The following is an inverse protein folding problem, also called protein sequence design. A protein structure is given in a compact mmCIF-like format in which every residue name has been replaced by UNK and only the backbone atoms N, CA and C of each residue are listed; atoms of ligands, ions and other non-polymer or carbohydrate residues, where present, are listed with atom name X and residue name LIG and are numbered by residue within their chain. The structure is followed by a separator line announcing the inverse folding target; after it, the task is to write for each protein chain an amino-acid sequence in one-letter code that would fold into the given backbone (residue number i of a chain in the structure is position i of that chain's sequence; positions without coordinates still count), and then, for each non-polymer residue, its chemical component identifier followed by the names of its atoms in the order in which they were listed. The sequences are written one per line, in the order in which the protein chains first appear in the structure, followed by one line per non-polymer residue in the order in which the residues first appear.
data_IF_705296516799
#
_entry.id   IF_705296516799
#
_cell.length_a   1.000
_cell.length_b   1.000
_cell.length_c   1.000
_cell.angle_alpha   90.00
_cell.angle_beta   90.00
_cell.angle_gamma   90.00
#
_symmetry.space_group_name_H-M   'P 1'
#
loop_
_entity.id
_entity.type
_entity.pdbx_description
1 polymer ?
#
# COMPACT_ATOMS: atom_id res chain seq x y z
N UNK A 1 -36.30 -34.19 3.25
CA UNK A 1 -35.78 -34.50 1.88
C UNK A 1 -35.87 -33.01 1.33
N UNK A 2 -35.89 -31.62 2.35
CA UNK A 2 -36.19 -30.26 2.05
C UNK A 2 -35.17 -29.42 2.50
N UNK A 3 -33.69 -29.81 3.02
CA UNK A 3 -32.76 -28.71 3.44
C UNK A 3 -31.35 -29.29 2.83
N UNK A 4 -30.92 -29.54 1.59
CA UNK A 4 -29.71 -29.52 0.41
C UNK A 4 -29.43 -28.46 -0.64
N UNK A 5 -30.99 -28.39 -1.02
CA UNK A 5 -31.13 -27.57 -2.41
C UNK A 5 -30.85 -26.08 -1.72
N UNK A 6 -30.77 -25.38 -0.48
CA UNK A 6 -30.87 -23.74 -0.33
C UNK A 6 -29.61 -23.34 -0.53
N UNK A 7 -28.33 -24.34 0.65
CA UNK A 7 -26.98 -23.91 0.05
C UNK A 7 -26.62 -24.00 -1.20
N UNK A 8 -26.62 -24.78 -1.87
CA UNK A 8 -26.17 -25.48 -3.28
C UNK A 8 -26.41 -24.12 -4.38
N UNK A 9 -27.77 -23.58 -3.96
CA UNK A 9 -28.14 -22.77 -5.25
C UNK A 9 -27.91 -21.29 -5.04
N UNK A 10 -27.97 -20.96 -3.92
CA UNK A 10 -26.88 -19.53 -2.82
C UNK A 10 -25.43 -19.98 -3.47
N UNK A 11 -24.59 -20.68 -3.09
CA UNK A 11 -23.62 -20.78 -3.53
C UNK A 11 -22.94 -20.38 -4.62
N UNK A 12 -24.03 -21.17 -5.62
CA UNK A 12 -23.83 -20.92 -7.69
C UNK A 12 -24.85 -19.61 -7.49
N UNK A 13 -25.54 -18.89 -7.14
CA UNK A 13 -26.07 -17.49 -7.06
C UNK A 13 -24.84 -16.25 -6.98
N UNK A 14 -24.50 -17.17 -5.70
CA UNK A 14 -23.02 -16.16 -5.25
C UNK A 14 -22.12 -16.28 -6.21
N UNK A 15 -22.26 -17.55 -6.75
CA UNK A 15 -20.84 -17.28 -7.73
C UNK A 15 -21.19 -17.23 -8.94
N UNK A 16 -22.54 -17.04 -9.11
CA UNK A 16 -22.55 -16.16 -10.61
C UNK A 16 -23.03 -15.04 -10.44
N UNK A 17 -23.61 -14.42 -9.37
CA UNK A 17 -23.46 -12.71 -9.14
C UNK A 17 -21.96 -12.48 -9.31
N UNK A 18 -21.06 -12.68 -8.35
CA UNK A 18 -19.53 -12.92 -8.41
C UNK A 18 -19.24 -12.77 -9.35
N UNK A 19 -19.39 -13.83 -11.02
CA UNK A 19 -18.87 -13.61 -11.99
C UNK A 19 -19.49 -12.58 -12.84
N UNK A 20 -20.95 -12.19 -12.91
CA UNK A 20 -21.20 -11.12 -13.51
C UNK A 20 -20.84 -9.20 -12.76
N UNK A 21 -20.87 -9.52 -11.66
CA UNK A 21 -20.37 -8.25 -10.85
C UNK A 21 -18.86 -7.98 -10.77
N UNK A 22 -18.34 -9.03 -11.04
CA UNK A 22 -16.80 -8.69 -11.03
C UNK A 22 -16.66 -8.51 -12.88
N UNK A 23 -17.26 -9.28 -13.64
CA UNK A 23 -17.56 -8.83 -15.23
C UNK A 23 -17.99 -7.06 -15.30
N UNK A 24 -19.07 -6.71 -15.01
CA UNK A 24 -19.64 -5.37 -14.84
C UNK A 24 -18.17 -4.58 -14.00
N UNK A 25 -17.40 -4.57 -13.01
CA UNK A 25 -16.70 -4.14 -12.14
C UNK A 25 -15.47 -3.83 -13.07
N UNK A 26 -14.81 -5.32 -13.95
CA UNK A 26 -13.94 -5.00 -14.59
C UNK A 26 -14.26 -4.21 -15.80
N UNK A 27 -15.39 -3.85 -16.49
CA UNK A 27 -15.54 -3.10 -17.78
C UNK A 27 -15.69 -1.39 -16.86
N UNK A 28 -16.68 -1.58 -15.81
CA UNK A 28 -15.98 0.26 -14.99
C UNK A 28 -15.12 0.33 -14.68
N UNK A 29 -14.50 -0.40 -14.10
CA UNK A 29 -12.89 -0.09 -13.63
C UNK A 29 -11.87 0.18 -15.25
N UNK A 30 -11.74 -0.54 -15.87
CA UNK A 30 -11.03 -0.05 -16.85
C UNK A 30 -11.06 1.36 -18.01
N UNK A 31 -12.53 1.77 -17.91
CA UNK A 31 -12.85 3.13 -18.49
C UNK A 31 -13.11 3.98 -16.99
N UNK A 32 -12.93 4.01 -16.27
CA UNK A 32 -12.72 5.45 -15.20
C UNK A 32 -12.01 6.19 -15.16
N UNK A 33 -11.03 5.34 -14.61
CA UNK A 33 -9.10 5.48 -13.94
C UNK A 33 -8.86 6.53 -15.58
N UNK A 34 -8.67 6.18 -16.66
CA UNK A 34 -8.30 7.06 -17.51
C UNK A 34 -9.09 8.19 -17.85
N UNK A 35 -10.13 8.06 -17.31
CA UNK A 35 -11.26 9.13 -17.65
C UNK A 35 -10.91 10.52 -16.55
N UNK A 36 -10.50 10.07 -15.35
CA UNK A 36 -10.45 10.98 -14.29
C UNK A 36 -9.03 11.66 -14.75
N UNK A 37 -7.95 10.61 -14.77
CA UNK A 37 -6.81 11.29 -15.13
C UNK A 37 -6.78 11.81 -16.24
N UNK A 38 -7.23 12.22 -17.25
CA UNK A 38 -7.29 12.57 -18.69
C UNK A 38 -8.11 14.26 -18.07
N UNK A 39 -8.88 14.06 -17.09
CA UNK A 39 -9.53 15.11 -16.53
C UNK A 39 -8.61 16.12 -15.67
N UNK A 40 -7.78 15.14 -14.93
CA UNK A 40 -6.75 15.81 -13.53
C UNK A 40 -5.34 16.16 -14.38
N UNK A 41 -5.23 15.63 -15.78
CA UNK A 41 -3.97 16.18 -16.21
C UNK A 41 -4.70 17.55 -17.60
N UNK A 42 -5.86 17.52 -18.16
CA UNK A 42 -6.32 18.38 -18.42
C UNK A 42 -6.56 19.78 -18.02
N UNK A 43 -6.78 19.72 -16.08
CA UNK A 43 -7.20 20.57 -15.62
C UNK A 43 -5.88 20.85 -14.48
N UNK A 44 -4.43 20.50 -14.89
CA UNK A 44 -3.21 20.41 -14.26
C UNK A 44 -2.82 21.99 -13.63
N UNK A 45 -3.31 22.74 -15.25
CA UNK A 45 -2.42 24.36 -15.35
C UNK A 45 -3.23 24.97 -13.94
N UNK A 46 -4.50 24.73 -13.57
CA UNK A 46 -5.12 25.11 -12.34
C UNK A 46 -4.49 25.04 -11.06
N UNK A 47 -4.55 25.42 -10.09
CA UNK A 47 -3.96 25.49 -8.96
C UNK A 47 -5.26 24.49 -7.86
N UNK A 48 -6.44 24.66 -8.19
CA UNK A 48 -7.43 23.80 -7.56
C UNK A 48 -8.35 23.83 -8.92
N UNK A 49 -9.04 22.70 -8.53
CA UNK A 49 -10.22 22.32 -9.24
C UNK A 49 -11.43 21.40 -8.60
N UNK A 50 -12.41 21.93 -8.61
CA UNK A 50 -13.44 21.12 -7.89
C UNK A 50 -14.22 19.95 -8.83
N UNK A 51 -14.12 18.95 -8.48
CA UNK A 51 -14.90 17.26 -8.92
C UNK A 51 -16.22 17.17 -8.13
N UNK A 52 -17.69 17.08 -8.77
CA UNK A 52 -18.65 16.38 -7.72
C UNK A 52 -18.99 14.53 -8.16
N UNK A 53 -19.01 13.99 -7.77
CA UNK A 53 -19.13 12.92 -7.83
C UNK A 53 -20.59 12.26 -6.64
N UNK A 54 -21.81 12.25 -7.67
CA UNK A 54 -23.21 12.16 -6.59
C UNK A 54 -23.45 13.63 -5.24
N UNK A 55 -23.42 13.31 -4.12
CA UNK A 55 -24.06 14.46 -3.27
C UNK A 55 -22.21 14.80 -2.63
N UNK A 56 -21.39 14.47 -3.06
CA UNK A 56 -19.89 14.91 -1.97
C UNK A 56 -19.43 15.80 -3.64
N UNK A 57 -18.64 16.80 -3.09
CA UNK A 57 -17.51 17.72 -3.54
C UNK A 57 -16.20 16.74 -3.21
N UNK A 58 -15.56 17.32 -4.00
CA UNK A 58 -14.02 17.14 -3.73
C UNK A 58 -13.32 18.70 -4.59
N UNK A 59 -12.15 19.22 -3.74
CA UNK A 59 -11.00 20.34 -4.19
C UNK A 59 -10.02 19.22 -4.55
N UNK A 60 -9.82 18.98 -5.40
CA UNK A 60 -8.11 18.42 -6.03
C UNK A 60 -7.14 19.77 -6.39
N UNK A 61 -6.34 19.55 -5.07
CA UNK A 61 -5.51 19.88 -5.39
C UNK A 61 -4.08 19.98 -6.36
N UNK A 62 -3.20 20.71 -7.28
CA UNK A 62 -2.40 20.38 -8.22
C UNK A 62 -0.89 21.23 -7.82
N UNK A 63 -1.18 22.26 -7.00
CA UNK A 63 -0.04 22.89 -7.03
C UNK A 63 0.76 22.28 -5.42
N UNK A 64 2.46 22.30 -5.60
CA UNK A 64 2.78 22.08 -4.13
C UNK A 64 2.78 23.26 -3.59
N UNK A 65 2.05 24.24 -3.38
CA UNK A 65 2.36 25.15 -2.04
C UNK A 65 1.46 24.84 -1.74
N UNK A 66 -0.03 24.61 -1.86
CA UNK A 66 -1.48 24.50 -1.79
C UNK A 66 -1.42 22.91 -0.99
N UNK A 67 -0.88 22.27 -1.52
CA UNK A 67 -0.20 20.67 -1.45
C UNK A 67 0.79 21.14 0.61
N UNK A 68 0.96 21.71 0.30
CA UNK A 68 2.22 21.95 1.66
C UNK A 68 1.48 22.51 2.68
N UNK A 69 0.36 23.52 2.22
CA UNK A 69 -0.34 24.09 3.08
C UNK A 69 -2.02 23.29 3.85
N UNK A 70 -2.10 22.14 2.88
CA UNK A 70 -2.72 21.07 3.71
C UNK A 70 -1.98 20.07 4.39
N UNK A 71 -0.89 19.93 4.10
CA UNK A 71 -0.22 18.03 4.93
C UNK A 71 0.53 18.98 5.91
N UNK A 72 1.18 20.32 5.64
CA UNK A 72 1.63 20.90 7.24
C UNK A 72 0.79 21.04 8.10
N UNK A 73 -0.48 20.76 8.10
CA UNK A 73 -1.80 21.73 9.07
C UNK A 73 -1.62 20.41 9.75
N UNK A 74 -1.52 20.77 11.60
CA UNK A 74 -2.24 20.11 12.22
C UNK A 74 -3.95 20.08 13.02
N UNK A 75 -4.34 20.81 12.17
CA UNK A 75 -5.94 20.97 12.37
C UNK A 75 -6.26 20.14 11.39
N UNK A 76 -6.01 20.14 10.29
CA UNK A 76 -6.72 19.14 8.80
C UNK A 76 -6.07 17.88 8.50
N UNK A 77 -5.67 17.15 9.92
CA UNK A 77 -5.56 15.92 9.92
C UNK A 77 -6.70 14.83 9.70
N UNK A 78 -8.40 15.14 10.03
CA UNK A 78 -9.09 14.61 9.83
C UNK A 78 -9.34 13.77 7.95
N UNK A 79 -9.44 12.33 8.01
CA UNK A 79 -9.49 11.69 6.79
C UNK A 79 -10.91 12.24 6.07
N UNK A 80 -10.75 11.91 4.75
CA UNK A 80 -12.24 12.60 3.64
C UNK A 80 -13.13 11.24 4.12
N UNK A 81 -14.55 11.95 3.98
CA UNK A 81 -15.65 10.79 4.23
C UNK A 81 -15.86 9.62 3.56
N UNK A 82 -15.23 9.42 2.36
CA UNK A 82 -15.07 8.08 1.86
C UNK A 82 -14.39 7.01 2.69
N UNK A 83 -13.20 7.61 3.41
CA UNK A 83 -12.58 6.52 4.62
C UNK A 83 -13.96 6.18 5.61
N UNK A 84 -15.00 6.36 5.55
CA UNK A 84 -16.15 5.52 6.27
C UNK A 84 -16.39 4.84 5.54
N UNK A 85 -16.49 4.16 4.37
CA UNK A 85 -16.17 2.73 3.47
C UNK A 85 -15.24 1.70 4.45
N UNK A 86 -14.33 2.03 4.78
CA UNK A 86 -13.27 1.20 5.29
C UNK A 86 -13.34 1.10 6.75
N UNK A 87 -14.25 1.66 7.37
CA UNK A 87 -14.62 1.47 9.23
C UNK A 87 -14.88 0.11 8.91
N UNK A 88 -15.29 -0.61 8.84
CA UNK A 88 -16.62 -1.74 8.96
C UNK A 88 -14.70 -2.88 8.96
N UNK A 89 -14.01 -2.72 8.16
CA UNK A 89 -13.04 -3.33 8.33
C UNK A 89 -12.01 -3.01 9.23
N UNK A 90 -11.53 -1.62 8.94
CA UNK A 90 -10.29 -1.52 10.35
C UNK A 90 -10.66 -0.91 11.11
N UNK A 91 -11.99 -0.83 11.31
CA UNK A 91 -12.15 0.06 12.07
C UNK A 91 -11.65 1.72 12.34
N UNK A 92 -11.34 2.53 13.48
CA UNK A 92 -10.74 3.54 13.76
C UNK A 92 -9.58 3.44 14.71
N UNK A 93 -8.51 2.35 14.24
CA UNK A 93 -7.29 2.61 13.89
C UNK A 93 -6.65 3.56 13.85
N UNK A 94 -5.05 3.52 13.45
CA UNK A 94 -4.08 4.71 13.06
C UNK A 94 -4.17 5.50 11.58
N UNK A 95 -5.31 4.83 10.77
CA UNK A 95 -5.32 5.54 9.45
C UNK A 95 -6.50 6.69 9.71
N UNK A 96 -7.73 6.05 9.73
CA UNK A 96 -9.02 6.42 10.21
C UNK A 96 -9.59 7.14 11.15
N UNK A 97 -8.66 7.23 12.22
CA UNK A 97 -8.49 7.83 13.84
C UNK A 97 -8.61 9.35 13.41
N UNK A 98 -9.61 10.22 14.45
CA UNK A 98 -9.39 11.73 14.31
C UNK A 98 -9.03 12.02 15.47
N UNK A 99 -8.58 13.56 15.61
CA UNK A 99 -8.15 13.81 16.37
C UNK A 99 -7.28 13.93 17.60
N UNK A 100 -7.64 13.22 19.06
CA UNK A 100 -7.14 12.70 20.42
C UNK A 100 -6.87 11.25 20.10
N UNK A 101 -7.83 10.47 19.64
CA UNK A 101 -7.40 9.07 19.00
C UNK A 101 -6.20 8.61 18.32
N UNK A 102 -6.06 9.52 17.37
CA UNK A 102 -5.25 9.45 15.98
C UNK A 102 -3.90 10.06 16.90
N UNK A 103 -3.33 11.35 17.74
CA UNK A 103 -2.84 11.50 18.32
C UNK A 103 -2.16 10.30 19.52
N UNK A 104 -3.17 9.96 20.30
CA UNK A 104 -2.76 9.14 21.10
C UNK A 104 -1.83 7.60 20.52
N UNK A 105 -2.66 7.52 19.80
CA UNK A 105 -2.31 6.37 18.58
C UNK A 105 -1.23 6.31 17.90
N UNK A 106 -0.92 7.52 17.35
CA UNK A 106 0.24 7.93 16.62
C UNK A 106 1.26 8.09 17.52
N UNK A 107 1.87 8.99 18.62
CA UNK A 107 2.59 8.70 19.95
C UNK A 107 2.89 7.40 19.91
N UNK A 108 2.25 6.73 20.30
CA UNK A 108 2.19 5.40 21.04
C UNK A 108 2.52 4.22 19.97
N UNK A 109 2.31 4.48 18.72
CA UNK A 109 3.04 3.43 17.90
C UNK A 109 4.55 3.84 17.34
N UNK A 110 5.08 4.95 16.94
CA UNK A 110 5.94 5.78 16.24
C UNK A 110 7.42 5.17 16.76
N UNK A 111 7.64 4.93 18.69
CA UNK A 111 8.90 4.04 18.43
C UNK A 111 9.06 3.27 17.76
N UNK A 112 7.87 2.05 17.73
CA UNK A 112 7.96 0.72 17.28
C UNK A 112 8.67 0.91 15.50
N UNK A 113 8.62 2.32 14.85
CA UNK A 113 9.50 2.08 13.83
C UNK A 113 11.01 3.48 13.98
N UNK A 114 11.41 2.73 15.51
CA UNK A 114 12.75 3.58 15.44
C UNK A 114 13.61 2.46 15.03
N UNK A 115 15.05 3.39 14.39
CA UNK A 115 16.34 2.19 13.80
C UNK A 115 16.47 1.00 14.63
N UNK A 116 16.56 0.96 15.50
CA UNK A 116 16.74 -0.29 16.60
C UNK A 116 16.11 -1.13 16.72
N UNK A 117 14.83 -1.40 16.25
CA UNK A 117 13.95 -1.86 16.01
C UNK A 117 13.76 -2.89 14.30
N UNK A 118 14.09 -1.76 13.42
CA UNK A 118 14.27 -1.94 12.24
C UNK A 118 15.38 -2.63 11.95
N UNK A 119 16.42 -2.34 12.55
CA UNK A 119 17.60 -3.90 12.50
C UNK A 119 17.13 -5.22 12.52
N UNK A 120 16.30 -5.60 13.76
CA UNK A 120 15.82 -7.10 14.07
C UNK A 120 15.18 -7.01 12.87
N UNK A 121 13.95 -6.33 12.08
CA UNK A 121 13.29 -5.95 11.23
C UNK A 121 14.30 -7.10 9.45
N UNK A 122 15.28 -6.25 9.69
CA UNK A 122 16.19 -6.55 8.32
C UNK A 122 16.53 -7.99 8.20
N UNK A 123 16.35 -8.57 9.44
CA UNK A 123 17.20 -10.10 9.25
C UNK A 123 15.80 -10.94 8.71
N UNK A 124 14.59 -10.34 9.35
CA UNK A 124 13.17 -11.16 7.91
C UNK A 124 13.44 -11.15 7.28
N UNK A 125 13.52 -9.61 6.94
CA UNK A 125 13.56 -9.09 5.05
C UNK A 125 14.15 -10.16 4.91
N UNK A 126 16.07 -10.43 5.33
CA UNK A 126 16.84 -11.14 3.96
C UNK A 126 16.10 -12.71 3.90
N UNK A 127 15.31 -13.35 4.87
CA UNK A 127 15.21 -14.40 5.13
C UNK A 127 14.01 -14.52 3.85
N UNK A 128 12.93 -13.87 4.38
CA UNK A 128 12.14 -13.77 3.37
C UNK A 128 12.21 -13.12 1.59
N UNK A 129 13.27 -12.17 1.96
CA UNK A 129 13.75 -12.16 0.29
C UNK A 129 14.03 -12.96 -0.21
N UNK A 130 15.33 -14.13 0.67
CA UNK A 130 15.72 -15.20 0.05
C UNK A 130 14.49 -16.57 -0.43
N UNK A 131 13.57 -16.05 0.36
CA UNK A 131 12.31 -17.59 -0.24
C UNK A 131 11.58 -17.32 -1.35
N UNK A 132 11.85 -15.93 -1.78
CA UNK A 132 11.61 -14.89 -2.89
C UNK A 132 11.90 -15.24 -4.02
N UNK A 133 13.53 -15.56 -3.67
CA UNK A 133 14.03 -15.60 -4.89
C UNK A 133 14.43 -17.37 -5.07
N UNK A 134 13.67 -18.08 -4.42
CA UNK A 134 13.76 -19.40 -4.64
C UNK A 134 12.48 -19.66 -5.38
N UNK A 135 12.04 -19.15 -4.72
CA UNK A 135 10.61 -19.29 -5.64
C UNK A 135 10.29 -18.63 -6.83
N UNK A 136 10.81 -17.25 -6.66
CA UNK A 136 10.95 -17.29 -8.59
C UNK A 136 12.08 -17.80 -9.54
N UNK A 137 13.02 -18.36 -8.59
CA UNK A 137 13.67 -19.18 -9.18
C UNK A 137 13.45 -20.36 -10.17
N UNK A 138 12.48 -21.08 -9.32
CA UNK A 138 11.17 -22.33 -9.52
C UNK A 138 10.62 -22.28 -10.75
N UNK A 139 10.15 -20.70 -10.32
CA UNK A 139 8.83 -20.45 -11.95
C UNK A 139 9.65 -20.36 -13.00
N UNK A 140 11.12 -19.61 -12.77
CA UNK A 140 11.46 -19.44 -13.89
C UNK A 140 12.14 -20.19 -15.00
N UNK A 141 12.47 -21.23 -14.12
CA UNK A 141 13.01 -22.68 -14.41
C UNK A 141 12.08 -23.63 -15.78
N UNK A 142 10.82 -23.32 -15.94
CA UNK A 142 9.80 -23.40 -16.86
C UNK A 142 9.16 -23.05 -17.60
N UNK A 143 9.21 -21.81 -17.64
CA UNK A 143 8.32 -20.12 -18.24
C UNK A 143 9.39 -19.68 -18.85
N UNK A 144 8.98 -19.30 -20.19
CA UNK A 144 9.53 -18.50 -20.82
C UNK A 144 8.97 -16.67 -20.02
N UNK A 145 7.96 -16.77 -19.64
CA UNK A 145 7.89 -15.49 -19.08
C UNK A 145 6.50 -15.64 -17.93
N UNK A 146 6.69 -14.71 -16.67
CA UNK A 146 5.12 -15.53 -15.58
C UNK A 146 5.12 -14.37 -15.19
N UNK A 147 3.73 -14.04 -14.41
CA UNK A 147 3.37 -13.17 -13.85
C UNK A 147 4.19 -12.98 -12.40
N UNK A 148 4.57 -12.57 -12.50
CA UNK A 148 5.70 -12.12 -11.05
C UNK A 148 4.66 -11.25 -10.19
N UNK A 149 3.74 -10.54 -10.16
CA UNK A 149 3.21 -9.95 -9.15
C UNK A 149 2.13 -10.70 -7.61
N UNK A 150 1.81 -11.91 -8.23
CA UNK A 150 0.91 -12.56 -7.00
C UNK A 150 2.32 -12.90 -5.82
N UNK A 151 3.34 -13.45 -6.28
CA UNK A 151 4.80 -13.98 -5.45
C UNK A 151 4.97 -12.29 -5.23
N UNK A 152 5.52 -11.67 -5.39
CA UNK A 152 5.58 -10.13 -4.78
C UNK A 152 4.99 -10.03 -3.82
N UNK A 153 3.38 -9.55 -3.94
CA UNK A 153 2.53 -9.56 -2.84
C UNK A 153 1.70 -10.14 -1.91
N UNK A 154 2.28 -11.94 -2.00
CA UNK A 154 2.43 -12.83 -0.86
C UNK A 154 3.68 -12.83 -0.08
N UNK A 155 4.74 -12.19 -0.42
CA UNK A 155 5.95 -12.42 -0.03
C UNK A 155 5.63 -10.98 1.06
N UNK A 156 5.28 -9.85 0.91
CA UNK A 156 5.34 -8.64 1.26
C UNK A 156 4.20 -9.02 2.49
N UNK A 157 3.45 -10.14 2.45
CA UNK A 157 2.59 -10.32 3.54
C UNK A 157 3.12 -11.18 4.57
N UNK A 158 3.78 -11.91 3.71
CA UNK A 158 4.59 -13.10 4.87
C UNK A 158 6.14 -11.90 5.64
N UNK A 159 6.70 -10.67 5.22
CA UNK A 159 7.27 -9.88 6.03
C UNK A 159 6.67 -9.21 7.08
N UNK A 160 5.32 -8.30 6.55
CA UNK A 160 4.59 -7.81 7.53
C UNK A 160 4.36 -8.98 8.57
N UNK A 161 3.77 -9.79 8.66
CA UNK A 161 3.11 -11.11 9.09
C UNK A 161 4.79 -11.01 10.69
N UNK A 162 5.14 -11.62 9.83
CA UNK A 162 6.87 -12.31 10.48
C UNK A 162 6.82 -10.79 11.54
N UNK A 163 7.39 -9.49 10.93
CA UNK A 163 8.13 -8.67 11.46
C UNK A 163 7.21 -7.79 12.50
N UNK A 164 6.03 -7.56 12.11
CA UNK A 164 5.04 -6.77 13.46
C UNK A 164 4.08 -7.52 13.59
N UNK A 165 3.85 -8.81 13.21
CA UNK A 165 3.13 -9.82 14.20
C UNK A 165 3.97 -10.61 14.81
N UNK A 166 4.63 -10.79 14.19
CA UNK A 166 5.31 -12.34 15.23
C UNK A 166 5.02 -12.97 14.82
N UNK A 167 4.06 -13.51 13.58
CA UNK A 167 3.60 -14.76 13.18
C UNK A 167 3.90 -15.17 11.66
N UNK A 168 4.65 -16.37 11.42
CA UNK A 168 4.80 -16.58 10.09
C UNK A 168 3.70 -17.61 9.31
N UNK A 169 3.39 -16.90 8.27
CA UNK A 169 2.23 -17.40 7.72
C UNK A 169 2.18 -18.26 6.50
N UNK A 170 3.44 -18.43 6.37
CA UNK A 170 4.23 -19.21 5.01
C UNK A 170 2.93 -19.19 3.81
N UNK A 171 2.69 -17.63 3.58
CA UNK A 171 1.58 -17.42 2.46
C UNK A 171 2.14 -17.16 0.95
N UNK A 172 3.73 -17.42 0.96
CA UNK A 172 4.16 -17.52 -0.91
C UNK A 172 3.82 -19.12 -0.85
N UNK A 173 3.70 -20.07 -0.25
CA UNK A 173 3.55 -21.68 -0.31
C UNK A 173 1.94 -21.40 -0.20
N UNK A 174 1.54 -21.23 0.63
CA UNK A 174 0.38 -21.11 0.90
C UNK A 174 -0.89 -20.15 0.48
N UNK A 175 -0.31 -19.40 -0.58
CA UNK A 175 -1.13 -18.17 -1.38
C UNK A 175 -2.42 -18.29 -1.45
N UNK A 176 -3.10 -19.62 -0.97
CA UNK A 176 -4.76 -19.59 -1.64
C UNK A 176 -5.19 -19.84 -0.22
N UNK A 177 -4.40 -19.16 0.92
CA UNK A 177 -5.67 -19.14 2.07
C UNK A 177 -6.96 -18.03 2.47
N UNK A 178 -7.98 -18.23 2.42
CA UNK A 178 -8.83 -17.91 2.77
C UNK A 178 -8.96 -16.16 3.15
N UNK A 179 -8.05 -15.92 4.22
CA UNK A 179 -7.13 -14.12 4.54
C UNK A 179 -7.62 -13.46 3.33
N UNK A 180 -6.11 -13.99 2.13
CA UNK A 180 -6.08 -13.65 1.06
C UNK A 180 -6.94 -13.31 0.56
N UNK A 181 -7.88 -14.09 -0.05
CA UNK A 181 -8.90 -13.75 -0.78
C UNK A 181 -9.94 -13.26 -0.60
N UNK A 182 -10.24 -13.23 1.17
CA UNK A 182 -11.08 -12.21 1.74
C UNK A 182 -10.85 -10.67 1.28
N UNK A 183 -9.30 -10.26 1.68
CA UNK A 183 -8.36 -9.04 0.97
C UNK A 183 -8.48 -8.28 0.58
N UNK A 184 -8.63 -9.66 -0.93
CA UNK A 184 -8.82 -8.94 -2.41
C UNK A 184 -10.19 -8.58 -2.52
N UNK A 185 -11.26 -9.37 -1.98
CA UNK A 185 -12.49 -9.01 -2.01
C UNK A 185 -12.83 -7.82 -1.78
N UNK A 186 -12.46 -7.86 -0.31
CA UNK A 186 -13.12 -6.31 0.37
C UNK A 186 -12.23 -5.13 -0.20
N UNK A 187 -11.49 -5.55 -0.47
CA UNK A 187 -10.81 -4.06 -0.86
C UNK A 187 -11.48 -3.46 -2.40
N UNK A 188 -11.56 -4.45 -3.14
CA UNK A 188 -11.84 -4.33 -4.42
C UNK A 188 -13.36 -3.87 -4.11
N UNK A 189 -14.07 -4.41 -3.28
CA UNK A 189 -15.36 -3.56 -3.23
C UNK A 189 -15.45 -2.76 -2.78
N UNK A 190 -14.81 -1.95 -1.82
CA UNK A 190 -14.42 -0.85 -0.93
C UNK A 190 -14.52 0.00 -1.88
N UNK A 191 -13.44 -0.38 -3.17
CA UNK A 191 -13.26 0.33 -4.40
C UNK A 191 -14.09 0.75 -4.98
N UNK A 192 -14.99 -0.23 -5.63
CA UNK A 192 -16.05 -0.14 -6.27
C UNK A 192 -16.99 0.71 -5.33
N UNK A 193 -17.76 1.03 -3.88
CA UNK A 193 -18.26 1.54 -3.33
C UNK A 193 -18.23 2.68 -2.75
N UNK A 194 -16.93 3.70 -3.43
CA UNK A 194 -16.54 4.72 -3.41
C UNK A 194 -16.62 5.47 -4.17
N UNK A 195 -16.86 5.07 -5.92
CA UNK A 195 -17.26 5.38 -7.01
C UNK A 195 -18.53 5.24 -7.42
N UNK A 196 -19.70 4.31 -6.17
CA UNK A 196 -20.72 4.22 -6.85
C UNK A 196 -22.09 4.99 -5.89
N UNK A 197 -22.41 6.26 -6.15
CA UNK A 197 -23.04 6.54 -5.00
C UNK A 197 -24.37 5.84 -4.79
N UNK A 198 -24.92 5.29 -5.38
CA UNK A 198 -25.96 4.25 -5.28
C UNK A 198 -25.70 3.10 -4.02
N UNK A 199 -24.36 2.91 -3.70
CA UNK A 199 -23.77 2.46 -2.63
C UNK A 199 -23.43 2.89 -1.53
N UNK A 200 -23.75 4.19 -1.83
CA UNK A 200 -23.07 4.94 -0.77
C UNK A 200 -24.38 4.62 1.20
N UNK A 201 -25.56 4.57 0.53
CA UNK A 201 -26.41 4.09 1.97
C UNK A 201 -25.71 3.00 2.52
N UNK A 202 -25.79 2.99 3.35
CA UNK A 202 -25.12 1.28 4.38
C UNK A 202 -26.34 0.70 4.59
N UNK A 203 -27.51 1.13 4.64
CA UNK A 203 -28.49 0.45 4.95
C UNK A 203 -28.97 -0.40 3.48
N UNK A 204 -29.01 0.72 1.83
CA UNK A 204 -28.99 -0.21 1.22
C UNK A 204 -27.80 -1.77 0.56
N UNK A 205 -26.71 -0.72 0.59
CA UNK A 205 -25.42 -1.36 0.38
C UNK A 205 -25.65 -3.18 1.55
N UNK A 206 -25.53 -2.84 2.97
CA UNK A 206 -25.19 -4.04 3.51
C UNK A 206 -26.20 -5.14 3.51
N UNK A 207 -27.76 -5.26 3.10
CA UNK A 207 -28.83 -5.61 3.37
C UNK A 207 -29.58 -5.80 2.12
N UNK A 208 -29.57 -5.21 1.06
CA UNK A 208 -29.75 -5.75 -0.66
C UNK A 208 -28.76 -5.42 -1.88
N UNK A 209 -27.40 -5.86 -1.14
CA UNK A 209 -26.75 -5.89 -2.21
C UNK A 209 -25.98 -7.21 -2.06
N UNK A 210 -25.89 -8.01 -2.75
CA UNK A 210 -24.45 -9.29 -2.82
C UNK A 210 -23.42 -9.13 -2.35
N UNK A 211 -22.78 -8.07 -2.99
CA UNK A 211 -21.39 -7.42 -2.60
C UNK A 211 -21.27 -6.99 -1.12
N UNK A 212 -22.14 -6.13 -0.59
CA UNK A 212 -22.57 -6.42 1.03
C UNK A 212 -22.53 -7.45 1.76
N UNK A 213 -22.99 -8.25 0.99
CA UNK A 213 -23.11 -9.29 2.16
C UNK A 213 -21.94 -10.41 1.71
N UNK A 214 -21.54 -10.07 1.00
CA UNK A 214 -19.70 -10.66 0.60
C UNK A 214 -18.54 -10.19 1.27
N UNK A 215 -18.62 -9.05 1.67
CA UNK A 215 -17.53 -8.09 2.19
C UNK A 215 -18.20 -8.21 3.76
N UNK A 216 -19.04 -8.55 4.32
CA UNK A 216 -19.80 -8.50 5.97
C UNK A 216 -19.02 -10.19 6.07
N UNK A 217 -18.98 -10.94 5.21
CA UNK A 217 -18.37 -12.55 5.29
C UNK A 217 -17.12 -12.06 5.41
N UNK A 218 -16.15 -12.07 4.50
CA UNK A 218 -14.77 -11.59 4.17
C UNK A 218 -14.23 -10.85 5.48
N UNK A 219 -15.29 -9.28 5.84
CA UNK A 219 -14.54 -8.83 7.15
C UNK A 219 -14.50 -9.56 8.30
N UNK A 220 -15.57 -10.66 8.82
CA UNK A 220 -15.80 -11.36 9.77
C UNK A 220 -14.28 -12.24 9.86
N UNK A 221 -14.16 -12.61 8.56
CA UNK A 221 -13.24 -13.97 8.39
C UNK A 221 -11.99 -13.28 8.86
N UNK A 222 -10.87 -11.76 8.29
CA UNK A 222 -10.14 -11.00 8.52
C UNK A 222 -10.20 -10.92 9.77
N UNK A 223 -11.37 -10.35 10.83
CA UNK A 223 -11.62 -10.25 12.09
C UNK A 223 -11.02 -11.54 12.92
N UNK A 224 -11.86 -12.54 12.54
CA UNK A 224 -11.01 -13.61 13.33
C UNK A 224 -10.03 -13.86 13.25
N UNK A 225 -9.39 -13.69 12.12
CA UNK A 225 -8.03 -14.18 11.80
C UNK A 225 -6.71 -12.77 12.19
N UNK A 226 -7.09 -11.65 13.01
CA UNK A 226 -6.45 -10.78 13.65
C UNK A 226 -6.43 -11.48 15.03
N UNK A 227 -7.95 -11.67 15.83
CA UNK A 227 -8.03 -12.18 16.89
C UNK A 227 -7.29 -13.33 17.08
N UNK A 228 -6.84 -14.07 16.55
CA UNK A 228 -6.19 -15.49 16.48
C UNK A 228 -4.69 -15.47 16.45
N UNK A 229 -4.28 -14.08 15.31
CA UNK A 229 -2.96 -13.36 15.49
C UNK A 229 -2.42 -12.85 16.81
N UNK A 230 -3.48 -12.36 17.45
CA UNK A 230 -3.90 -11.43 18.94
C UNK A 230 -3.57 -12.60 20.14
N UNK A 231 -4.24 -13.95 20.24
CA UNK A 231 -4.07 -14.49 20.96
C UNK A 231 -2.81 -15.67 20.74
N UNK A 232 -2.56 -15.69 19.87
CA UNK A 232 -1.37 -16.22 19.53
C UNK A 232 0.13 -15.80 19.96
N UNK A 233 -0.14 -14.39 19.62
CA UNK A 233 1.18 -13.47 20.41
C UNK A 233 0.87 -13.38 22.10
N UNK A 234 -0.16 -13.29 22.47
CA UNK A 234 -0.50 -12.96 23.76
C UNK A 234 0.36 -14.48 24.73
N UNK A 235 0.07 -15.67 24.09
CA UNK A 235 0.78 -16.83 24.62
C UNK A 235 2.21 -17.51 24.18
N UNK A 236 2.60 -16.93 23.30
CA UNK A 236 4.12 -16.66 23.26
C UNK A 236 4.79 -16.11 23.52
N UNK A 237 4.07 -14.74 24.45
CA UNK A 237 4.58 -13.39 25.21
C UNK A 237 4.99 -14.27 26.72
N UNK A 238 4.47 -14.81 26.60
CA UNK A 238 4.41 -15.19 28.35
C UNK A 238 5.57 -16.13 28.63
N UNK A 239 5.72 -17.05 27.47
CA UNK A 239 6.89 -17.69 27.73
C UNK A 239 8.10 -17.41 27.16
N UNK A 240 7.94 -15.89 26.05
CA UNK A 240 9.43 -15.33 25.79
C UNK A 240 9.98 -14.41 26.93
N UNK A 241 9.39 -13.37 27.79
CA UNK A 241 9.68 -12.69 28.62
C UNK A 241 10.75 -13.30 29.32
N UNK A 242 11.19 -14.93 29.42
CA UNK A 242 12.25 -15.36 30.06
C UNK A 242 13.60 -15.75 29.04
N UNK A 243 13.39 -14.88 27.94
CA UNK A 243 14.37 -14.99 26.72
C UNK A 243 15.12 -14.19 26.24
N UNK A 244 14.92 -12.90 26.86
CA UNK A 244 15.16 -11.68 25.94
C UNK A 244 15.53 -11.73 24.49
N UNK A 245 14.49 -12.40 24.00
CA UNK A 245 14.22 -12.22 22.20
C UNK A 245 13.18 -11.27 21.61
N UNK A 246 13.31 -11.20 20.89
CA UNK A 246 13.09 -9.40 19.67
C UNK A 246 11.24 -9.43 20.22
N UNK A 247 11.43 -7.54 20.63
CA UNK A 247 10.13 -7.31 20.53
C UNK A 247 9.26 -7.23 18.68
N UNK A 248 8.52 -7.74 18.65
CA UNK A 248 7.48 -7.35 17.27
C UNK A 248 6.50 -6.21 18.03
N UNK A 249 6.09 -5.44 16.72
CA UNK A 249 5.18 -4.31 17.09
C UNK A 249 4.19 -4.98 17.82
N UNK A 250 3.54 -6.25 17.49
CA UNK A 250 2.46 -6.34 18.37
C UNK A 250 2.92 -6.39 19.67
N UNK A 251 4.13 -6.61 20.26
CA UNK A 251 4.39 -6.88 21.61
C UNK A 251 4.18 -5.46 22.34
N UNK A 252 4.39 -4.37 21.69
CA UNK A 252 4.64 -3.09 21.93
C UNK A 252 2.67 -2.43 21.87
N UNK A 253 2.11 -3.01 20.94
CA UNK A 253 0.37 -2.54 21.44
C UNK A 253 -0.33 -3.66 22.81
N UNK A 254 0.40 -4.70 22.56
CA UNK A 254 -0.32 -5.47 23.92
C UNK A 254 0.02 -5.33 25.58
N UNK A 255 1.68 -4.27 25.71
CA UNK A 255 2.38 -3.65 26.73
C UNK A 255 1.69 -2.31 26.36
N UNK A 256 1.37 -0.99 25.71
CA UNK A 256 0.56 -0.26 25.57
C UNK A 256 -0.49 0.07 26.58
N UNK A 257 -0.19 1.52 27.40
CA UNK A 257 -1.31 2.32 28.16
C UNK A 257 -1.68 3.08 27.12
N UNK A 258 -2.96 3.61 27.20
CA UNK A 258 -3.32 4.80 26.88
C UNK A 258 -2.78 6.11 28.32
N UNK A 259 -3.27 7.14 27.63
CA UNK A 259 -3.14 8.72 28.42
C UNK A 259 -3.35 8.70 30.10
N UNK A 260 -4.68 8.05 29.91
CA UNK A 260 -5.60 7.39 31.11
C UNK A 260 -4.64 6.45 32.20
N UNK A 261 -3.68 5.75 31.56
CA UNK A 261 -3.13 4.52 32.31
C UNK A 261 -3.77 3.09 32.37
N UNK A 262 -4.68 2.98 30.89
CA UNK A 262 -5.60 1.95 31.18
C UNK A 262 -4.84 1.07 29.75
N UNK A 263 -5.18 0.13 29.67
CA UNK A 263 -4.33 -1.33 28.53
C UNK A 263 -5.45 -0.86 27.45
N UNK A 264 -5.12 -0.92 26.52
CA UNK A 264 -5.74 -0.79 25.26
C UNK A 264 -6.98 -2.25 24.98
N UNK A 265 -8.19 -2.23 25.03
CA UNK A 265 -9.31 -3.09 24.63
C UNK A 265 -8.89 -4.17 23.28
N UNK A 266 -9.15 -5.70 23.55
CA UNK A 266 -8.93 -6.20 22.11
C UNK A 266 -9.70 -5.75 20.92
N UNK A 267 -10.34 -5.23 21.00
CA UNK A 267 -11.05 -4.11 20.03
C UNK A 267 -10.09 -3.21 19.29
N UNK A 268 -9.63 -2.59 20.00
CA UNK A 268 -8.40 -1.70 19.72
C UNK A 268 -7.07 -2.25 19.15
N UNK A 269 -6.67 -3.14 19.79
CA UNK A 269 -5.63 -3.81 19.08
C UNK A 269 -5.55 -4.64 18.05
N UNK A 270 -7.16 -5.04 17.37
CA UNK A 270 -7.43 -5.85 16.25
C UNK A 270 -7.46 -4.41 15.29
N UNK A 271 -8.10 -2.99 15.46
CA UNK A 271 -8.59 -2.19 14.66
C UNK A 271 -6.98 -2.12 14.42
N UNK A 272 -5.42 -1.83 15.04
CA UNK A 272 -4.11 -1.48 14.85
C UNK A 272 -3.82 -2.97 13.82
N UNK A 273 -4.18 -4.05 14.44
CA UNK A 273 -3.56 -5.33 13.66
C UNK A 273 -4.14 -5.35 11.86
N UNK A 274 -5.81 -5.23 11.86
CA UNK A 274 -5.58 -5.17 10.59
C UNK A 274 -5.13 -3.74 9.39
N UNK A 275 -5.00 -2.85 10.16
CA UNK A 275 -4.54 -1.56 9.96
C UNK A 275 -2.96 -1.55 9.47
N UNK A 276 -2.15 -2.09 10.24
CA UNK A 276 -0.87 -2.46 9.77
C UNK A 276 -0.64 -3.89 8.88
N UNK A 277 -1.58 -4.54 9.26
CA UNK A 277 -1.89 -6.08 8.07
C UNK A 277 -1.77 -5.33 6.32
N UNK A 278 -2.40 -4.56 6.37
CA UNK A 278 -3.18 -4.23 5.12
C UNK A 278 -1.86 -3.13 4.76
N UNK A 279 -2.06 -2.19 5.31
CA UNK A 279 -1.26 -1.07 5.01
C UNK A 279 0.58 -1.11 4.59
N UNK A 280 1.12 -2.45 5.40
CA UNK A 280 1.87 -3.22 5.28
C UNK A 280 2.81 -3.36 4.10
N UNK A 281 1.70 -4.30 3.52
CA UNK A 281 2.20 -5.13 2.61
C UNK A 281 1.40 -5.00 1.25
N UNK A 282 0.30 -4.22 1.19
CA UNK A 282 -0.45 -3.98 -0.14
C UNK A 282 0.16 -2.60 -1.04
N UNK A 283 0.51 -1.40 -0.26
CA UNK A 283 1.12 -0.44 -0.88
C UNK A 283 3.00 -1.05 -1.25
N UNK A 284 3.49 -1.91 -0.64
CA UNK A 284 5.06 -1.96 -0.64
C UNK A 284 5.03 -3.67 -1.67
N UNK A 285 4.13 -4.37 -1.73
CA UNK A 285 4.12 -5.22 -3.09
C UNK A 285 3.65 -4.11 -4.54
N UNK A 286 2.71 -3.74 -4.64
CA UNK A 286 2.54 -2.68 -5.22
C UNK A 286 4.23 -1.62 -6.35
N UNK A 287 4.70 -1.04 -5.00
CA UNK A 287 5.45 -0.37 -5.24
C UNK A 287 6.80 -1.68 -5.89
N UNK A 288 7.10 -2.87 -5.23
CA UNK A 288 8.33 -3.37 -5.83
C UNK A 288 7.66 -3.93 -7.08
N UNK A 289 6.32 -4.17 -7.65
CA UNK A 289 6.00 -4.55 -8.84
C UNK A 289 6.04 -3.62 -9.96
N UNK A 290 5.76 -2.41 -9.75
CA UNK A 290 6.37 -1.15 -10.31
C UNK A 290 7.84 -1.31 -10.65
N UNK A 291 8.57 -1.64 -9.64
CA UNK A 291 10.32 -1.41 -9.60
C UNK A 291 10.40 -2.33 -10.62
N UNK A 292 9.91 -3.81 -10.40
CA UNK A 292 10.65 -4.66 -11.19
C UNK A 292 9.88 -4.55 -12.59
N UNK A 293 9.14 -3.38 -12.70
CA UNK A 293 8.80 -3.71 -14.01
C UNK A 293 9.46 -2.45 -14.97
N UNK A 294 9.31 -1.35 -13.85
CA UNK A 294 10.78 -0.21 -15.11
C UNK A 294 11.92 -0.74 -14.72
N UNK A 295 12.35 -1.20 -14.23
CA UNK A 295 13.74 -2.15 -14.07
C UNK A 295 14.79 -2.91 -15.62
N UNK A 296 13.16 -3.76 -15.83
CA UNK A 296 12.89 -4.61 -16.48
C UNK A 296 13.04 -4.39 -18.34
N UNK A 297 12.10 -3.18 -17.87
CA UNK A 297 11.82 -1.79 -19.06
C UNK A 297 13.22 -1.59 -19.61
N UNK A 298 13.70 -0.59 -18.57
CA UNK A 298 15.25 -0.22 -18.33
C UNK A 298 16.38 -1.18 -18.11
N UNK A 299 16.66 -1.79 -19.20
CA UNK A 299 17.80 -2.84 -18.86
C UNK A 299 19.44 -1.99 -18.65
N UNK A 300 19.56 -0.59 -19.44
CA UNK A 300 20.77 -0.10 -18.65
C UNK A 300 20.64 0.50 -17.29
N UNK A 301 19.45 0.95 -16.18
CA UNK A 301 19.35 1.28 -15.30
C UNK A 301 19.31 0.26 -14.42
N UNK A 302 19.35 -0.89 -15.32
CA UNK A 302 19.11 -2.25 -14.12
C UNK A 302 20.64 -2.42 -13.76
N UNK A 303 21.63 -2.13 -14.83
CA UNK A 303 22.38 -2.88 -14.96
C UNK A 303 24.37 -1.82 -14.15
N UNK A 304 23.21 -0.40 -14.02
CA UNK A 304 23.88 0.53 -13.01
C UNK A 304 23.52 -0.05 -12.06
N UNK A 305 21.93 -0.57 -11.16
CA UNK A 305 22.02 -1.22 -10.03
C UNK A 305 22.95 -2.18 -9.62
N UNK A 306 22.80 -3.27 -10.61
CA UNK A 306 23.48 -4.64 -10.52
C UNK A 306 24.93 -4.23 -10.30
N UNK A 307 25.90 -2.88 -10.68
CA UNK A 307 27.05 -2.81 -10.32
C UNK A 307 27.24 -1.68 -9.02
N UNK A 308 26.77 -1.11 -8.73
CA UNK A 308 26.37 -0.94 -7.40
C UNK A 308 26.43 -1.73 -6.33
N UNK A 309 25.28 -2.49 -6.66
CA UNK A 309 25.19 -3.93 -5.92
C UNK A 309 26.67 -4.61 -5.58
N UNK A 310 27.14 -5.09 -6.52
CA UNK A 310 28.60 -5.60 -6.71
C UNK A 310 29.57 -5.39 -6.18
N UNK A 311 29.42 -3.78 -5.89
CA UNK A 311 30.48 -3.22 -5.84
C UNK A 311 30.20 -2.96 -3.52
N UNK A 312 29.09 -3.21 -3.44
CA UNK A 312 28.67 -2.99 -2.09
C UNK A 312 28.65 -4.37 -1.00
N UNK A 313 28.71 -5.32 -2.00
CA UNK A 313 28.98 -7.09 -1.58
C UNK A 313 29.68 -7.86 -2.24
N UNK A 314 30.48 -7.81 -1.39
CA UNK A 314 32.15 -8.55 -1.88
C UNK A 314 31.86 -10.26 -1.51
N UNK A 315 30.94 -10.70 -0.92
CA UNK A 315 30.28 -12.09 -0.90
C UNK A 315 29.08 -12.40 -0.84
N UNK A 316 28.67 -13.62 -1.40
CA UNK A 316 27.17 -13.70 -1.03
C UNK A 316 26.83 -13.35 0.71
N UNK A 317 26.08 -12.60 1.11
CA UNK A 317 25.84 -12.81 2.63
C UNK A 317 24.50 -11.69 2.73
N UNK A 318 23.86 -11.91 4.12
CA UNK A 318 22.91 -10.92 3.94
C UNK A 318 23.06 -9.95 4.19
N UNK A 319 21.88 -8.80 3.82
CA UNK A 319 22.05 -7.23 3.71
C UNK A 319 22.49 -6.97 5.47
N UNK A 320 22.91 -6.04 5.58
CA UNK A 320 23.39 -5.10 6.81
C UNK A 320 22.40 -3.27 6.42
N UNK A 321 22.13 -2.55 7.97
CA UNK A 321 21.78 -1.50 7.51
C UNK A 321 22.69 -0.59 6.65
N UNK A 322 24.12 -1.00 7.03
CA UNK A 322 25.18 -0.06 5.96
C UNK A 322 25.02 -0.07 4.40
N UNK A 323 25.02 -1.46 4.22
CA UNK A 323 24.72 -1.76 3.15
C UNK A 323 23.49 -1.48 2.13
N UNK A 324 22.29 -1.33 3.35
CA UNK A 324 21.20 -0.69 2.79
C UNK A 324 21.34 1.02 2.42
N UNK A 325 22.37 1.50 3.29
CA UNK A 325 22.26 2.88 3.10
C UNK A 325 23.55 3.23 1.85
N UNK A 326 24.26 2.55 1.47
CA UNK A 326 25.06 2.55 0.10
C UNK A 326 24.04 2.13 -1.25
N UNK A 327 23.41 1.93 -0.92
CA UNK A 327 22.14 1.39 -1.95
C UNK A 327 21.65 2.57 -2.51
N UNK A 328 22.31 3.80 -3.30
CA UNK A 328 22.09 4.84 -3.58
C UNK A 328 21.16 5.19 -5.01
N UNK A 329 22.18 4.82 -5.93
CA UNK A 329 21.12 4.49 -7.38
C UNK A 329 20.07 3.92 -7.05
N UNK A 330 19.63 2.28 -6.96
CA UNK A 330 18.59 1.71 -6.93
C UNK A 330 17.59 2.57 -5.89
N UNK A 331 17.67 3.46 -4.73
CA UNK A 331 16.87 4.13 -3.83
C UNK A 331 16.87 5.55 -5.42
N UNK A 332 16.99 5.94 -5.95
CA UNK A 332 16.60 6.65 -7.18
C UNK A 332 15.78 5.79 -8.18
N UNK A 333 16.17 4.57 -8.26
CA UNK A 333 15.14 3.73 -9.22
C UNK A 333 13.61 3.64 -8.48
N UNK A 334 14.07 3.22 -7.23
CA UNK A 334 12.87 3.06 -6.44
C UNK A 334 11.80 4.25 -6.15
N UNK A 335 12.47 5.25 -6.44
CA UNK A 335 11.76 6.98 -6.21
C UNK A 335 11.21 7.28 -7.00
N UNK A 336 11.44 7.09 -8.28
CA UNK A 336 11.56 7.37 -10.00
C UNK A 336 10.23 6.25 -10.16
N UNK A 337 10.27 5.13 -10.00
CA UNK A 337 9.27 3.87 -9.78
C UNK A 337 7.80 4.51 -8.39
N UNK A 338 8.38 5.06 -7.65
CA UNK A 338 6.84 5.66 -7.17
C UNK A 338 6.54 6.65 -7.28
N UNK A 339 7.36 7.68 -7.51
CA UNK A 339 6.80 9.09 -8.77
C UNK A 339 5.97 8.67 -10.15
N UNK A 340 6.15 7.65 -10.47
CA UNK A 340 5.48 7.47 -12.28
C UNK A 340 4.22 6.86 -11.44
N UNK A 341 4.60 5.35 -10.77
CA UNK A 341 3.40 4.74 -10.02
C UNK A 341 3.35 4.88 -8.31
N UNK A 342 2.75 6.12 -8.00
CA UNK A 342 2.34 5.91 -6.22
C UNK A 342 1.63 4.82 -6.07
N UNK A 343 2.28 4.26 -4.89
CA UNK A 343 1.07 2.86 -4.69
C UNK A 343 -0.05 3.53 -3.94
N UNK A 344 -0.53 5.00 -3.43
CA UNK A 344 -1.34 5.89 -3.19
C UNK A 344 -1.88 6.86 -4.07
N UNK A 345 -2.25 6.75 -5.22
CA UNK A 345 -2.86 7.60 -6.34
C UNK A 345 -3.28 8.99 -6.20
N UNK A 346 -4.30 8.56 -4.38
CA UNK A 346 -4.69 10.26 -4.21
C UNK A 346 -5.15 9.56 -2.60
N UNK A 347 -5.16 10.47 -1.82
CA UNK A 347 -5.76 10.74 -0.90
C UNK A 347 -6.37 12.08 -0.37
N UNK A 348 -7.49 12.33 0.55
CA UNK A 348 -8.05 13.08 1.15
C UNK A 348 -8.36 13.44 2.83
N UNK A 349 -8.35 15.17 2.87
CA UNK A 349 -8.99 15.47 4.12
C UNK A 349 -10.17 16.12 4.53
N UNK A 350 -11.14 16.18 5.40
CA UNK A 350 -12.22 16.67 5.87
C UNK A 350 -11.62 17.99 6.19
N UNK A 351 -12.08 18.87 5.48
CA UNK A 351 -11.54 20.43 6.61
C UNK A 351 -12.24 20.39 8.13
N UNK A 352 -11.48 20.24 8.73
CA UNK A 352 -12.08 20.88 10.08
C UNK A 352 -12.48 22.69 9.84
N UNK A 353 -12.14 23.57 9.27
CA UNK A 353 -12.38 25.10 9.12
C UNK A 353 -12.00 25.29 8.52
N UNK A 354 -12.81 26.37 7.82
CA UNK A 354 -12.76 27.39 6.57
C UNK A 354 -11.03 27.74 6.42
N UNK A 355 -10.54 27.29 4.91
CA UNK A 355 -9.27 27.03 4.86
C UNK A 355 -9.65 27.91 3.16
N UNK A 356 -8.68 28.80 3.06
CA UNK A 356 -8.37 29.57 2.07
C UNK A 356 -7.66 28.20 1.03
N UNK A 357 -7.87 27.71 -0.16
CA UNK A 357 -6.67 27.43 -1.01
C UNK A 357 -6.53 28.52 -2.45
N UNK A 358 -5.30 28.27 -2.83
CA UNK A 358 -5.52 29.34 -4.58
C UNK A 358 -6.32 30.66 -4.18
N UNK A 359 -6.50 31.34 -3.45
CA UNK A 359 -7.29 31.99 -3.00
C UNK A 359 -8.56 32.00 -3.60
N UNK A 360 -9.31 31.12 -2.73
CA UNK A 360 -10.86 30.69 -2.54
C UNK A 360 -10.88 30.22 -1.09
N UNK A 361 -11.92 30.58 -0.40
CA UNK A 361 -12.37 30.25 0.83
C UNK A 361 -13.53 28.98 0.72
N UNK A 362 -12.65 28.05 1.03
CA UNK A 362 -13.05 26.44 1.16
C UNK A 362 -13.92 25.90 2.02
N UNK A 363 -15.14 25.88 2.75
CA UNK A 363 -16.34 25.84 3.65
C UNK A 363 -15.54 24.72 4.62
N UNK A 364 -15.78 24.89 6.27
CA UNK A 364 -15.70 23.74 7.16
C UNK A 364 -15.78 22.44 6.16
N UNK A 365 -15.61 21.07 6.22
CA UNK A 365 -16.48 19.66 5.74
C UNK A 365 -16.46 19.38 4.84
N UNK A 366 -15.81 20.83 3.90
CA UNK A 366 -15.33 20.07 2.22
C UNK A 366 -14.66 19.14 2.54
N UNK A 367 -14.30 17.71 1.38
CA UNK A 367 -13.18 17.23 1.38
C UNK A 367 -12.22 17.77 0.38
N UNK A 368 -10.86 17.48 0.33
CA UNK A 368 -9.64 18.58 -0.11
C UNK A 368 -8.78 17.27 -0.52
N UNK A 369 -8.39 17.10 -1.63
CA UNK A 369 -7.77 15.60 -2.15
C UNK A 369 -6.80 15.74 -2.89
N UNK A 370 -5.39 15.24 -2.38
CA UNK A 370 -3.99 15.53 -3.66
C UNK A 370 -4.17 14.26 -4.34
N UNK A 371 -3.84 14.73 -5.65
CA UNK A 371 -4.05 13.12 -6.71
C UNK A 371 -2.15 13.40 -6.69
N UNK A 372 -1.97 12.26 -5.81
CA UNK A 372 -0.15 12.03 -6.08
C UNK A 372 0.33 12.03 -7.47
N UNK A 373 -0.80 10.58 -8.61
CA UNK A 373 -0.25 10.62 -9.59
C UNK A 373 -0.30 12.05 -10.54
N UNK A 374 -0.93 12.78 -10.61
CA UNK A 374 -1.32 13.91 -11.25
C UNK A 374 0.03 15.31 -10.75
N UNK A 375 0.52 15.05 -9.53
CA UNK A 375 1.93 16.23 -8.21
C UNK A 375 3.06 15.60 -9.11
N UNK A 376 2.79 14.40 -9.18
CA UNK A 376 4.13 13.73 -9.29
C UNK A 376 4.64 13.31 -10.49
N UNK A 377 3.36 13.71 -11.51
CA UNK A 377 3.92 13.78 -13.33
C UNK A 377 3.59 15.22 -13.42
N UNK A 378 3.80 16.11 -12.96
CA UNK A 378 3.51 18.00 -13.71
C UNK A 378 4.58 18.00 -14.38
N UNK A 379 4.57 18.36 -15.26
CA UNK A 379 5.22 18.78 -16.43
C UNK A 379 6.51 20.08 -15.69
N UNK A 380 6.05 20.66 -15.05
CA UNK A 380 6.48 21.79 -14.94
C UNK A 380 7.42 21.78 -13.53
N UNK A 381 7.43 20.24 -12.91
CA UNK A 381 8.38 20.01 -11.85
C UNK A 381 9.18 18.88 -12.56
N UNK A 382 8.79 18.05 -13.47
CA UNK A 382 9.22 16.74 -13.82
C UNK A 382 8.96 16.78 -15.45
N UNK A 383 10.12 17.42 -15.80
CA UNK A 383 9.61 17.44 -17.60
C UNK A 383 10.20 16.07 -17.93
N UNK A 384 9.18 15.99 -18.96
CA UNK A 384 9.20 14.33 -19.80
C UNK A 384 8.50 13.72 -18.26
N UNK A 385 7.10 13.91 -17.64
CA UNK A 385 6.67 12.89 -16.65
C UNK A 385 6.74 11.41 -17.01
N UNK A 386 6.64 11.57 -17.59
CA UNK A 386 6.19 9.60 -18.32
C UNK A 386 7.40 9.34 -18.20
N UNK A 387 8.76 9.93 -18.59
CA UNK A 387 10.13 9.08 -18.99
C UNK A 387 10.24 8.67 -17.45
N UNK A 388 11.40 7.14 -17.08
CA UNK A 388 11.56 6.77 -16.43
C UNK A 388 13.01 6.90 -16.55
N UNK A 389 13.32 8.54 -15.27
CA UNK A 389 14.52 8.72 -15.45
C UNK A 389 14.87 9.01 -14.04
N UNK A 390 15.63 7.92 -13.00
CA UNK A 390 16.64 7.95 -11.25
C UNK A 390 17.00 9.00 -11.41
N UNK A 391 17.38 9.65 -11.69
CA UNK A 391 19.05 10.96 -11.84
C UNK A 391 17.77 12.26 -11.33
N UNK A 392 16.46 12.16 -11.51
CA UNK A 392 15.72 13.19 -11.04
C UNK A 392 15.94 13.60 -9.42
N UNK A 393 16.45 12.35 -8.87
CA UNK A 393 16.54 11.97 -7.61
C UNK A 393 17.67 11.71 -6.63
N UNK A 394 18.91 12.55 -8.01
CA UNK A 394 19.96 13.05 -7.89
C UNK A 394 20.44 13.94 -6.41
N UNK A 395 21.39 14.59 -5.64
CA UNK A 395 21.05 15.42 -4.69
C UNK A 395 20.82 16.82 -5.58
N UNK A 396 21.43 16.74 -6.40
CA UNK A 396 21.55 17.87 -7.54
C UNK A 396 20.66 18.60 -7.79
N UNK A 397 19.39 17.36 -8.39
CA UNK A 397 18.39 17.34 -9.37
C UNK A 397 17.32 17.75 -8.29
N UNK A 398 17.24 17.22 -7.00
CA UNK A 398 16.46 17.16 -6.15
C UNK A 398 16.67 18.79 -5.13
N UNK A 399 17.78 19.22 -5.02
CA UNK A 399 18.04 20.51 -4.30
C UNK A 399 17.19 21.92 -4.46
N UNK A 400 16.76 21.58 -5.75
CA UNK A 400 15.83 22.93 -6.21
C UNK A 400 14.30 22.89 -6.31
N UNK A 401 14.09 21.21 -5.78
CA UNK A 401 12.67 20.89 -6.30
C UNK A 401 12.04 21.08 -4.60
N UNK A 402 10.48 21.43 -5.30
CA UNK A 402 9.52 22.12 -3.68
C UNK A 402 9.49 20.75 -2.93
N UNK A 403 9.56 21.04 -1.33
CA UNK A 403 9.62 19.53 -0.65
C UNK A 403 8.05 18.49 -0.47
N UNK A 404 7.17 19.29 -1.44
CA UNK A 404 5.76 18.72 -1.41
C UNK A 404 5.40 18.29 -2.85
N UNK A 405 6.19 18.71 -3.79
CA UNK A 405 6.31 17.84 -4.90
C UNK A 405 6.36 16.51 -5.15
N UNK A 406 6.77 16.04 -4.59
CA UNK A 406 7.25 14.62 -4.06
C UNK A 406 6.92 13.90 -2.60
N UNK A 407 5.30 13.20 -2.85
CA UNK A 407 4.91 12.88 -1.60
C UNK A 407 4.37 11.58 -1.69
N UNK A 408 4.99 10.23 -2.18
CA UNK A 408 4.70 8.67 -2.12
C UNK A 408 4.03 8.55 -0.83
N UNK A 409 4.72 8.78 0.53
CA UNK A 409 4.79 8.48 1.64
C UNK A 409 3.98 9.79 2.75
N UNK A 410 2.98 10.66 2.02
CA UNK A 410 2.72 12.04 2.18
C UNK A 410 3.51 13.03 3.31
N UNK A 411 3.10 13.73 3.92
CA UNK A 411 3.62 14.30 4.12
C UNK A 411 2.99 14.84 5.93
N UNK A 412 3.62 15.98 6.54
CA UNK A 412 3.48 16.61 7.99
C UNK A 412 2.90 15.31 9.19
N UNK A 413 2.27 16.12 9.56
CA UNK A 413 1.38 14.83 10.98
C UNK A 413 0.84 13.80 10.38
N UNK A 414 0.32 13.60 9.23
CA UNK A 414 -0.69 12.17 8.96
C UNK A 414 0.63 11.45 7.42
N UNK A 415 2.10 11.93 8.08
CA UNK A 415 2.62 10.93 7.04
C UNK A 415 2.87 9.58 7.16
N UNK A 416 3.20 8.66 6.16
CA UNK A 416 3.67 7.42 6.26
C UNK A 416 4.37 7.06 7.89
N UNK A 417 3.80 6.20 9.09
CA UNK A 417 4.54 5.92 9.92
C UNK A 417 5.46 4.71 9.42
N UNK A 418 5.54 3.82 8.70
CA UNK A 418 5.72 2.81 7.87
C UNK A 418 7.24 3.11 6.36
N UNK A 419 7.36 4.52 6.37
CA UNK A 419 8.05 4.91 5.40
C UNK A 419 9.36 4.32 5.14
N UNK A 420 10.23 4.05 6.64
CA UNK A 420 11.76 4.11 6.69
C UNK A 420 11.38 2.20 6.60
N UNK A 421 10.66 1.50 7.27
CA UNK A 421 10.27 0.06 6.94
C UNK A 421 10.42 -0.37 5.24
N UNK A 422 9.17 0.41 4.73
CA UNK A 422 8.78 0.24 3.49
C UNK A 422 9.91 0.39 2.25
N UNK A 423 10.73 1.85 2.72
CA UNK A 423 12.20 1.86 2.00
C UNK A 423 13.29 0.06 2.22
N UNK A 424 13.92 -0.08 3.36
CA UNK A 424 14.46 -1.39 3.98
C UNK A 424 13.81 -2.52 2.84
N UNK A 425 12.50 -2.51 2.95
CA UNK A 425 11.93 -3.78 2.48
C UNK A 425 11.71 -3.52 0.60
N UNK A 426 11.72 -2.77 0.11
CA UNK A 426 12.08 -2.52 -1.36
C UNK A 426 13.59 -2.62 -1.57
N UNK A 427 14.32 -2.04 -0.39
CA UNK A 427 16.08 -2.34 -1.09
C UNK A 427 16.49 -3.58 -0.98
N UNK A 428 16.23 -4.17 0.38
CA UNK A 428 16.05 -5.49 0.46
C UNK A 428 15.50 -6.85 -1.03
N UNK A 429 14.08 -6.64 -1.27
CA UNK A 429 13.54 -7.51 -2.19
C UNK A 429 14.19 -6.85 -3.68
N UNK A 430 14.81 -5.60 -3.66
CA UNK A 430 14.92 -5.18 -5.43
C UNK A 430 16.49 -5.52 -5.08
N UNK A 431 17.03 -5.43 -4.48
CA UNK A 431 18.48 -6.05 -4.13
C UNK A 431 19.02 -7.47 -4.37
N UNK A 432 18.33 -8.53 -4.25
CA UNK A 432 17.93 -9.62 -4.18
C UNK A 432 17.43 -10.42 -5.67
N UNK A 433 16.41 -9.55 -5.60
CA UNK A 433 16.43 -10.20 -7.22
C UNK A 433 17.10 -9.37 -8.19
N UNK A 434 18.07 -8.13 -8.28
CA UNK A 434 19.18 -7.92 -9.22
C UNK A 434 19.98 -8.36 -9.27
N UNK A 435 20.71 -9.37 -7.68
CA UNK A 435 22.05 -9.55 -8.03
C UNK A 435 21.79 -11.19 -8.18
N UNK A 436 20.53 -11.62 -8.01
CA UNK A 436 20.17 -12.85 -8.62
C UNK A 436 19.70 -13.20 -10.00
N UNK A 437 19.39 -12.22 -10.67
CA UNK A 437 18.26 -12.30 -11.48
C UNK A 437 18.73 -11.23 -12.89
N UNK A 438 18.80 -11.42 -14.14
CA UNK A 438 18.71 -10.42 -15.09
C UNK A 438 17.03 -10.46 -15.15
N UNK A 439 16.28 -9.39 -14.95
CA UNK A 439 15.11 -9.04 -15.10
C UNK A 439 14.56 -8.79 -16.61
N UNK A 440 13.82 -8.94 -17.47
CA UNK A 440 13.18 -8.47 -18.65
C UNK A 440 11.78 -7.94 -18.47
N UNK A 441 10.78 -7.38 -18.54
CA UNK A 441 9.95 -6.81 -18.58
C UNK A 441 8.84 -7.21 -20.19
N UNK A 442 7.82 -8.21 -20.32
CA UNK A 442 7.37 -9.06 -21.34
C UNK A 442 6.51 -7.93 -21.75
N UNK A 443 5.80 -6.95 -21.14
CA UNK A 443 4.89 -6.01 -21.22
C UNK A 443 5.43 -4.34 -21.53
N UNK A 444 4.78 -3.72 -22.68
CA UNK A 444 4.44 -2.77 -22.73
C UNK A 444 3.89 -1.84 -21.45
N UNK A 445 4.16 -0.64 -21.39
CA UNK A 445 3.89 0.31 -20.69
C UNK A 445 2.00 0.35 -20.69
N UNK A 446 1.57 0.26 -22.18
CA UNK A 446 -0.06 0.47 -21.95
C UNK A 446 -1.05 -0.95 -21.61
N UNK A 447 -0.25 -1.83 -21.59
CA UNK A 447 -0.38 -3.11 -20.94
C UNK A 447 -0.07 -3.27 -19.33
N UNK A 448 0.63 -2.62 -18.95
CA UNK A 448 0.69 -2.47 -17.31
C UNK A 448 -0.55 -1.56 -17.37
N UNK A 449 -1.47 -1.77 -17.37
CA UNK A 449 -3.07 -0.83 -16.85
C UNK A 449 -2.74 -0.56 -15.80
N UNK A 450 -2.76 0.78 -14.56
CA UNK A 450 -3.12 1.04 -13.80
C UNK A 450 -4.75 1.02 -13.21
N UNK A 451 -4.20 -0.12 -12.12
CA UNK A 451 -6.10 0.06 -11.59
C UNK A 451 -5.34 0.49 -10.00
N UNK A 452 -6.70 1.61 -10.09
CA UNK A 452 -6.73 2.51 -8.48
C UNK A 452 -7.93 1.59 -8.29
N UNK A 453 -7.25 0.81 -7.18
CA UNK A 453 -7.84 0.07 -6.01
C UNK A 453 -7.90 1.40 -4.91
N UNK A 454 -8.14 0.62 -3.83
CA UNK A 454 -7.14 1.83 -2.54
C UNK A 454 -5.38 2.11 -2.78
N UNK A 455 -5.23 1.04 -3.29
CA UNK A 455 -3.53 0.83 -4.03
C UNK A 455 -3.27 0.73 -5.98
N UNK A 456 -2.82 1.77 -6.15
CA UNK A 456 -2.43 1.67 -7.61
C UNK A 456 -1.37 0.14 -8.11
N UNK A 457 -2.39 -0.73 -8.19
CA UNK A 457 -1.66 -1.97 -8.50
C UNK A 457 -2.13 -2.44 -10.00
N UNK A 458 -1.12 -3.18 -10.86
CA UNK A 458 -0.87 -3.60 -12.10
C UNK A 458 -1.93 -4.45 -12.22
N UNK A 459 -3.26 -4.15 -13.26
CA UNK A 459 -4.45 -4.93 -13.02
C UNK A 459 -4.08 -6.10 -14.14
N UNK A 460 -3.26 -6.07 -15.13
CA UNK A 460 -2.53 -7.45 -15.91
C UNK A 460 -1.63 -8.08 -15.61
N UNK A 461 -1.26 -7.78 -13.81
CA UNK A 461 0.15 -8.43 -13.39
C UNK A 461 1.43 -7.66 -13.81
N UNK A 462 2.33 -8.26 -13.72
CA UNK A 462 3.86 -7.75 -13.73
C UNK A 462 4.19 -9.07 -14.44
N UNK A 463 4.23 -9.28 -15.62
CA UNK A 463 4.81 -10.30 -16.65
C UNK A 463 6.35 -10.07 -17.08
N UNK A 464 7.21 -10.81 -16.18
CA UNK A 464 8.75 -10.71 -16.83
C UNK A 464 9.55 -12.06 -16.77
N UNK A 465 10.00 -12.21 -17.57
CA UNK A 465 11.49 -13.41 -18.13
C UNK A 465 12.58 -12.87 -16.94
N UNK A 466 12.53 -14.08 -16.29
CA UNK A 466 13.78 -14.12 -15.46
C UNK A 466 14.83 -14.94 -15.82
N UNK A 467 16.34 -14.15 -16.21
CA UNK A 467 17.90 -14.94 -16.34
C UNK A 467 18.17 -15.32 -15.02
N UNK A 468 19.32 -16.64 -14.79
CA UNK A 468 20.16 -16.45 -13.74
C UNK A 468 21.22 -15.24 -13.96
N UNK A 469 21.70 -14.50 -13.02
CA UNK A 469 22.53 -14.05 -13.16
C UNK A 469 23.74 -14.66 -12.22
N UNK A 470 25.07 -14.65 -13.11
CA UNK A 470 26.20 -15.45 -12.94
C UNK A 470 26.96 -14.87 -12.20
#
# INVERSE_FOLDING_TARGET
MYCILSEIQLDFFLKCCDSMVLQMYVQYRMKFYPQVISILEGNRKVKINKFRTGIWAIICLFSPDEVEKLLKSNKLIDKSDDYRFIHPWLGLGLLTSTNEKWKSRRRMLTPSFHFNILKDFLVVMNNHAGTLRDKLREEACNKEAFDAFPCLTLNSLDMICDTAMGVNMDALHNGESEYVKAVYLVKDAIAVRQRTPWYWPDFLYNYFTPMGWAVRRSINLMHQFAYKVIQERREMKSELEYSGKRKAFLDILLDCKDESGNKLTDEDIREEVDTFMFEGHDTVSAAIAHTVYLLGAHISDQKKCQQELDKILDSPRDFTMDDLSKMVYLEWCIKEALRIYPSVPWFGRALAEETEFAGYAVPKGTTVAVFTVSLHRDPDIYPDPEKFDPTRFSPENSAKRHPYAYVPFSAGPRNCIGQRFAMMELKVIMATLLLNFNIESTQSRDEVKPNPGLVLQPSTGIWVKLTSRA
#
